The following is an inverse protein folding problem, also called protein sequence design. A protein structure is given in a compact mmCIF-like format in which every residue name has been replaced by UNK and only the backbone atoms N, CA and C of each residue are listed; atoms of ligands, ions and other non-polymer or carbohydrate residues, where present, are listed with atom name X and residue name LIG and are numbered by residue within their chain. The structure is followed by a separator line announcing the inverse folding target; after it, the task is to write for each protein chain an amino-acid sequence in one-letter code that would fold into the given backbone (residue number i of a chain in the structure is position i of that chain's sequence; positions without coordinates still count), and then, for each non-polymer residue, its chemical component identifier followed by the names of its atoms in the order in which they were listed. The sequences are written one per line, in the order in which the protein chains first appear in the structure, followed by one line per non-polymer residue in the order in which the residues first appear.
data_IF_635610516076
#
_entry.id   IF_635610516076
#
_cell.length_a   1.000
_cell.length_b   1.000
_cell.length_c   1.000
_cell.angle_alpha   90.00
_cell.angle_beta   90.00
_cell.angle_gamma   90.00
#
_symmetry.space_group_name_H-M   'P 1'
#
loop_
_entity.id
_entity.type
_entity.pdbx_description
1 polymer ?
#
# COMPACT_ATOMS: atom_id res chain seq x y z
N UNK A 1 54.15 19.30 30.75
CA UNK A 1 52.86 18.90 30.54
C UNK A 1 52.00 19.03 29.31
N UNK A 2 52.12 18.83 28.10
CA UNK A 2 51.31 19.82 26.88
C UNK A 2 50.21 18.87 26.35
N UNK A 3 48.84 19.29 26.21
CA UNK A 3 47.95 18.42 25.33
C UNK A 3 47.89 18.72 23.93
N UNK A 4 48.38 17.77 23.00
CA UNK A 4 48.46 17.52 21.45
C UNK A 4 47.06 16.88 21.25
N UNK A 5 46.66 17.74 20.15
CA UNK A 5 45.06 17.32 19.35
C UNK A 5 45.44 16.92 18.02
N UNK A 6 45.43 15.82 17.96
CA UNK A 6 45.05 14.80 16.20
C UNK A 6 44.15 15.37 16.43
N UNK A 7 43.94 15.69 14.84
CA UNK A 7 42.47 16.25 14.45
C UNK A 7 42.87 15.91 12.33
N UNK A 8 42.25 14.96 11.97
CA UNK A 8 41.86 14.61 10.54
C UNK A 8 40.34 14.58 10.18
N UNK A 9 40.44 14.91 8.74
CA UNK A 9 38.71 14.73 8.15
C UNK A 9 38.61 13.59 8.00
N UNK A 10 37.43 12.97 8.80
CA UNK A 10 37.16 11.75 8.54
C UNK A 10 37.37 10.92 9.26
N UNK A 11 38.07 11.48 10.52
CA UNK A 11 38.63 10.66 11.72
C UNK A 11 38.10 11.44 13.21
N UNK A 12 38.06 10.39 14.44
CA UNK A 12 37.95 11.24 15.37
C UNK A 12 38.97 11.91 16.03
N UNK A 13 38.90 12.65 16.83
CA UNK A 13 39.72 13.69 17.52
C UNK A 13 40.04 12.97 18.79
N UNK A 14 41.95 12.77 18.05
CA UNK A 14 42.66 12.31 19.50
C UNK A 14 42.94 13.42 20.10
N UNK A 15 43.12 13.61 21.88
CA UNK A 15 43.70 14.04 22.15
C UNK A 15 44.91 13.76 23.16
N UNK A 16 46.39 13.38 22.97
CA UNK A 16 47.33 13.05 23.87
C UNK A 16 47.84 13.93 24.43
N UNK A 17 48.19 13.69 26.17
CA UNK A 17 49.13 14.29 27.00
C UNK A 17 50.81 14.05 26.75
N UNK A 18 51.28 15.04 26.59
CA UNK A 18 52.69 15.07 26.39
C UNK A 18 53.49 15.61 27.24
N UNK A 19 54.68 14.74 27.70
CA UNK A 19 55.30 14.96 28.86
C UNK A 19 56.94 14.71 28.79
N UNK A 20 57.65 14.85 27.47
CA UNK A 20 58.59 14.94 27.51
C UNK A 20 59.48 13.85 27.25
N UNK A 21 59.33 12.80 28.14
CA UNK A 21 59.53 11.31 28.13
C UNK A 21 58.56 9.96 27.02
N UNK A 22 57.55 10.95 26.68
CA UNK A 22 56.74 9.63 25.78
C UNK A 22 56.84 10.10 24.09
N UNK A 23 57.67 10.48 23.87
CA UNK A 23 58.09 11.10 22.71
C UNK A 23 57.72 9.86 21.71
N UNK A 24 58.32 8.62 21.83
CA UNK A 24 58.04 7.21 21.21
C UNK A 24 56.82 7.22 20.80
N UNK A 25 55.83 7.56 21.57
CA UNK A 25 54.37 7.31 21.40
C UNK A 25 53.26 8.08 20.34
N UNK A 26 54.43 9.35 20.22
CA UNK A 26 53.95 10.62 18.84
C UNK A 26 54.51 10.03 17.96
N UNK A 27 55.87 8.84 17.71
CA UNK A 27 56.24 8.47 16.13
C UNK A 27 55.03 8.09 14.94
N UNK A 28 53.74 8.06 15.42
CA UNK A 28 52.73 7.01 14.90
C UNK A 28 51.84 7.04 15.59
N UNK A 29 50.92 7.83 14.82
CA UNK A 29 49.25 8.14 15.90
C UNK A 29 48.37 7.69 14.21
N UNK A 30 47.63 6.56 15.17
CA UNK A 30 46.27 5.72 14.64
C UNK A 30 45.46 6.85 14.56
N UNK A 31 44.32 7.27 14.03
CA UNK A 31 43.38 7.75 14.36
C UNK A 31 41.87 6.77 13.79
N UNK A 32 40.83 6.98 14.61
CA UNK A 32 40.12 5.90 14.40
C UNK A 32 39.35 6.96 13.66
N UNK A 33 38.65 6.02 12.72
CA UNK A 33 37.50 6.74 11.57
C UNK A 33 36.32 7.31 12.24
N UNK A 34 36.47 8.86 12.06
CA UNK A 34 35.14 9.08 12.87
C UNK A 34 33.92 8.17 11.82
N UNK A 35 33.16 7.41 13.26
CA UNK A 35 32.01 6.58 12.80
C UNK A 35 30.88 8.47 12.52
N UNK A 36 30.62 8.75 11.53
CA UNK A 36 29.59 9.98 10.83
C UNK A 36 28.75 9.74 11.42
N UNK A 37 28.14 9.05 12.48
CA UNK A 37 27.08 9.42 12.78
C UNK A 37 26.12 9.91 11.69
N UNK A 38 25.52 9.34 10.68
CA UNK A 38 24.68 10.12 9.74
C UNK A 38 23.52 10.95 10.65
N UNK A 39 23.73 12.13 10.50
CA UNK A 39 23.49 13.40 11.35
C UNK A 39 21.97 13.73 10.33
N UNK A 40 20.92 13.13 11.15
CA UNK A 40 19.69 12.92 10.98
C UNK A 40 19.60 14.19 10.04
N UNK A 41 19.18 13.76 8.26
CA UNK A 41 19.20 14.82 7.41
C UNK A 41 17.64 14.99 6.82
N UNK A 42 16.73 16.02 7.21
CA UNK A 42 15.83 16.17 6.28
C UNK A 42 15.91 16.46 4.81
N UNK A 43 15.50 15.59 4.46
CA UNK A 43 15.47 15.79 2.30
C UNK A 43 14.21 16.28 2.25
N UNK A 44 13.71 17.26 1.53
CA UNK A 44 12.83 17.98 0.78
C UNK A 44 12.88 17.65 -0.29
N UNK A 45 13.54 16.97 -1.00
CA UNK A 45 13.44 16.61 -2.59
C UNK A 45 13.72 17.49 -3.54
N UNK A 46 13.62 19.05 -3.13
CA UNK A 46 14.80 20.48 -3.68
C UNK A 46 16.50 20.37 -3.00
N UNK A 47 16.48 20.00 -1.66
CA UNK A 47 17.50 20.46 -0.35
C UNK A 47 17.77 19.35 0.46
N UNK A 48 18.79 19.03 0.71
CA UNK A 48 19.16 18.04 2.10
C UNK A 48 19.30 19.59 3.16
N UNK A 49 18.89 19.17 4.21
CA UNK A 49 19.23 19.76 5.54
C UNK A 49 19.54 19.06 6.70
N UNK A 50 20.49 19.41 7.55
CA UNK A 50 20.36 19.36 8.88
C UNK A 50 19.23 19.09 9.38
N UNK A 51 18.53 18.40 10.78
CA UNK A 51 17.59 17.87 11.21
C UNK A 51 17.66 19.39 12.18
N UNK A 52 18.46 19.89 12.71
CA UNK A 52 18.66 20.36 13.62
C UNK A 52 18.56 21.90 13.14
N UNK A 53 18.58 22.24 11.75
CA UNK A 53 18.52 23.43 10.84
C UNK A 53 17.26 23.31 10.61
N UNK A 54 16.68 22.36 10.35
CA UNK A 54 15.16 22.53 9.96
C UNK A 54 14.10 22.94 10.78
N UNK A 55 13.33 23.85 10.82
CA UNK A 55 12.35 24.75 11.38
C UNK A 55 10.77 23.91 11.43
N UNK A 56 10.76 23.14 10.33
CA UNK A 56 9.16 22.35 9.93
C UNK A 56 9.58 21.29 10.33
N UNK A 57 8.23 20.32 10.68
CA UNK A 57 8.01 19.14 11.10
C UNK A 57 7.83 18.15 10.01
N UNK A 58 9.20 17.54 10.15
CA UNK A 58 9.61 16.27 9.17
C UNK A 58 9.89 15.06 9.92
N UNK A 59 9.20 13.61 9.50
CA UNK A 59 9.32 12.65 9.74
C UNK A 59 9.99 12.02 8.73
N UNK A 60 11.42 11.48 8.57
CA UNK A 60 12.34 10.76 7.96
C UNK A 60 12.33 8.98 8.07
N UNK A 61 12.38 8.04 7.20
CA UNK A 61 12.47 6.74 7.23
C UNK A 61 13.38 6.32 6.48
N UNK A 62 14.02 5.35 6.86
CA UNK A 62 15.29 4.64 6.32
C UNK A 62 14.53 3.51 5.32
N UNK A 63 15.33 3.03 4.69
CA UNK A 63 14.49 1.50 3.61
C UNK A 63 14.59 0.46 4.87
N UNK A 64 15.84 0.60 5.81
CA UNK A 64 15.51 -0.70 6.92
C UNK A 64 14.96 -0.49 7.57
N UNK A 65 14.32 0.40 8.49
CA UNK A 65 12.76 0.51 8.75
C UNK A 65 11.92 0.16 8.27
N UNK A 66 11.60 1.05 6.78
CA UNK A 66 10.71 0.80 6.32
C UNK A 66 10.19 -0.66 5.97
N UNK A 67 11.62 -1.24 5.67
CA UNK A 67 11.17 -3.09 5.21
C UNK A 67 11.05 -3.41 6.58
N UNK A 68 11.24 -3.59 7.87
CA UNK A 68 11.47 -4.07 9.38
C UNK A 68 9.88 -3.46 9.28
N UNK A 69 9.22 -2.76 8.81
CA UNK A 69 7.45 -2.52 9.49
C UNK A 69 6.41 -3.24 8.20
N UNK A 70 7.25 -3.58 7.05
CA UNK A 70 6.33 -3.82 5.84
C UNK A 70 7.35 -4.54 4.77
N UNK A 71 7.17 -5.62 4.11
CA UNK A 71 7.77 -5.71 2.86
C UNK A 71 6.87 -5.03 1.00
N UNK A 72 5.14 -5.33 1.28
CA UNK A 72 4.30 -5.30 0.39
C UNK A 72 4.60 -3.97 -0.41
N UNK A 73 4.39 -2.60 0.38
CA UNK A 73 4.71 -1.55 -0.22
C UNK A 73 5.13 -0.31 0.70
N UNK A 74 5.62 0.64 0.04
CA UNK A 74 6.28 1.78 0.38
C UNK A 74 5.02 2.77 1.56
N UNK A 75 3.62 2.68 1.67
CA UNK A 75 2.50 3.53 1.95
C UNK A 75 2.14 2.26 3.13
N UNK A 76 2.13 1.23 3.04
CA UNK A 76 1.55 0.39 3.87
C UNK A 76 2.74 0.27 5.20
N UNK A 77 4.42 0.36 4.84
CA UNK A 77 5.42 0.42 5.96
C UNK A 77 5.21 1.88 6.18
N UNK A 78 5.03 3.42 5.66
CA UNK A 78 5.04 4.53 6.74
C UNK A 78 3.61 4.44 7.50
N UNK A 79 2.34 4.05 7.33
CA UNK A 79 1.29 3.91 7.84
C UNK A 79 1.58 2.91 9.34
N UNK A 80 2.24 1.81 9.06
CA UNK A 80 2.70 1.47 10.30
C UNK A 80 4.17 2.24 11.05
N UNK A 81 4.96 3.17 10.29
CA UNK A 81 5.67 3.60 11.50
C UNK A 81 5.35 5.17 12.17
N UNK A 82 4.00 5.89 11.45
CA UNK A 82 4.16 6.80 11.20
C UNK A 82 2.26 7.20 11.42
N UNK A 83 1.54 7.81 12.84
CA UNK A 83 0.40 7.84 12.61
C UNK A 83 -0.36 8.74 12.27
N UNK A 84 0.47 9.46 11.62
CA UNK A 84 -0.15 10.71 10.77
C UNK A 84 -0.81 10.48 9.19
N UNK A 85 0.12 9.33 8.88
CA UNK A 85 0.11 9.33 7.91
C UNK A 85 -1.43 7.68 7.90
N UNK A 86 -2.43 8.15 7.53
CA UNK A 86 -3.58 7.22 7.02
C UNK A 86 -4.35 6.76 5.97
N UNK A 87 -3.84 5.74 6.24
CA UNK A 87 -4.86 4.89 4.19
C UNK A 87 -6.02 4.08 4.91
N UNK A 88 -7.04 5.28 4.31
CA UNK A 88 -8.70 4.85 4.49
C UNK A 88 -8.78 3.43 3.52
N UNK A 89 -9.06 2.58 4.09
CA UNK A 89 -9.47 1.28 3.44
C UNK A 89 -10.69 1.21 3.02
N UNK A 90 -10.78 1.07 1.76
CA UNK A 90 -12.57 1.25 1.08
C UNK A 90 -12.98 -1.00 0.88
N UNK A 91 -14.00 -1.21 1.62
CA UNK A 91 -14.10 -2.12 2.15
C UNK A 91 -15.23 -2.89 0.89
N UNK A 92 -15.74 -1.81 0.35
CA UNK A 92 -16.71 -2.04 -1.11
C UNK A 92 -15.99 -2.84 -2.07
N UNK A 93 -14.65 -3.23 -2.10
CA UNK A 93 -14.36 -4.38 -3.13
C UNK A 93 -13.07 -5.35 -2.80
N UNK A 94 -13.12 -5.05 -1.04
CA UNK A 94 -12.35 -5.91 -0.47
C UNK A 94 -10.64 -5.90 -0.70
N UNK A 95 -9.80 -6.33 -0.45
CA UNK A 95 -8.34 -6.54 -0.44
C UNK A 95 -8.01 -5.99 -2.50
N UNK A 96 -9.02 -5.66 -3.02
CA UNK A 96 -8.18 -5.41 -4.79
C UNK A 96 -6.85 -4.53 -4.51
N UNK A 97 -5.93 -5.44 -5.01
CA UNK A 97 -4.09 -4.38 -5.62
C UNK A 97 -4.51 -3.77 -6.59
N UNK A 98 -5.49 -3.53 -6.95
CA UNK A 98 -5.63 -2.80 -8.52
C UNK A 98 -6.37 -1.49 -8.05
N UNK A 99 -6.92 -0.93 -6.36
CA UNK A 99 -7.25 -0.17 -6.49
C UNK A 99 -6.43 1.32 -5.56
N UNK A 100 -6.27 2.21 -5.47
CA UNK A 100 -5.62 3.08 -5.19
C UNK A 100 -6.50 3.27 -3.53
N UNK A 101 -5.78 3.39 -2.77
CA UNK A 101 -6.06 3.50 -1.46
C UNK A 101 -6.40 4.92 -1.25
N UNK A 102 -7.74 5.67 -0.44
CA UNK A 102 -7.32 6.96 -0.09
C UNK A 102 -6.25 7.01 0.97
N UNK A 103 -5.40 8.03 0.71
CA UNK A 103 -4.44 8.64 1.14
C UNK A 103 -4.19 9.82 2.01
N UNK A 104 -4.00 10.22 3.15
CA UNK A 104 -4.27 11.22 4.32
C UNK A 104 -2.95 11.65 4.60
N UNK A 105 -2.62 13.10 5.39
CA UNK A 105 -1.39 12.91 6.21
C UNK A 105 -2.38 14.50 6.71
N UNK A 106 -2.50 14.05 8.26
CA UNK A 106 -3.02 14.80 9.22
C UNK A 106 -4.73 15.02 9.61
N UNK A 107 -5.40 14.58 8.49
CA UNK A 107 -6.62 14.38 8.21
C UNK A 107 -7.08 15.26 6.87
N UNK A 108 -8.08 15.11 6.51
CA UNK A 108 -8.90 15.70 5.78
C UNK A 108 -8.87 17.35 5.32
N UNK A 109 -8.66 18.01 4.64
CA UNK A 109 -8.38 19.78 4.77
C UNK A 109 -10.05 19.83 4.07
N UNK A 110 -10.80 19.20 3.28
CA UNK A 110 -11.85 19.53 2.19
C UNK A 110 -12.87 18.76 2.64
N UNK A 111 -14.47 19.21 2.23
CA UNK A 111 -15.53 18.66 2.79
C UNK A 111 -15.11 17.31 1.47
N UNK A 112 -15.74 16.19 2.16
CA UNK A 112 -16.28 15.11 1.73
C UNK A 112 -17.50 15.21 0.27
N UNK A 113 -16.73 14.38 -0.93
CA UNK A 113 -18.00 14.90 -2.11
C UNK A 113 -17.09 15.36 -2.85
N UNK A 114 -15.97 16.04 -3.17
CA UNK A 114 -15.35 16.57 -4.27
C UNK A 114 -14.91 15.44 -5.60
N UNK A 115 -14.36 14.28 -4.73
CA UNK A 115 -13.42 13.61 -5.82
C UNK A 115 -14.16 12.65 -6.83
N UNK A 116 -15.44 12.85 -6.85
CA UNK A 116 -16.29 12.59 -8.22
C UNK A 116 -16.20 13.50 -9.14
N UNK A 117 -16.12 15.22 -8.60
CA UNK A 117 -16.50 16.37 -9.52
C UNK A 117 -15.21 16.50 -10.00
N UNK A 118 -14.16 16.21 -9.53
CA UNK A 118 -12.79 16.59 -9.71
C UNK A 118 -12.21 15.85 -10.38
N UNK A 119 -12.23 14.40 -10.63
CA UNK A 119 -11.56 13.38 -10.92
C UNK A 119 -10.36 12.80 -9.81
N UNK A 120 -10.20 13.61 -9.16
CA UNK A 120 -8.58 13.50 -7.78
C UNK A 120 -9.55 13.91 -7.14
N UNK A 121 -8.95 13.44 -5.25
CA UNK A 121 -8.93 13.14 -4.13
C UNK A 121 -8.48 14.91 -4.27
N UNK A 122 -9.31 15.45 -3.33
CA UNK A 122 -8.35 17.43 -2.80
C UNK A 122 -7.63 16.87 -1.56
N UNK A 123 -7.82 15.65 -0.72
CA UNK A 123 -7.19 15.65 0.40
C UNK A 123 -5.95 14.55 0.20
N UNK A 124 -5.40 14.12 -0.57
CA UNK A 124 -4.49 13.85 -1.51
C UNK A 124 -3.24 14.94 -0.95
N UNK A 125 -2.13 13.80 -0.46
CA UNK A 125 -0.92 14.21 -0.09
C UNK A 125 -0.05 14.73 -1.62
N UNK A 126 1.10 15.28 -1.77
CA UNK A 126 1.83 15.51 -2.55
C UNK A 126 2.43 14.50 -2.86
N UNK A 127 3.23 13.33 -3.71
CA UNK A 127 4.44 12.99 -4.19
C UNK A 127 5.58 13.23 -4.68
N UNK A 128 6.70 13.38 -4.06
CA UNK A 128 7.57 13.63 -4.94
C UNK A 128 8.65 12.32 -4.83
N UNK A 129 9.62 11.71 -5.94
CA UNK A 129 10.26 11.12 -6.27
C UNK A 129 11.70 11.51 -7.15
N UNK A 130 12.88 11.58 -6.36
CA UNK A 130 14.11 11.86 -6.70
C UNK A 130 13.90 13.60 -7.28
N UNK A 131 13.05 14.23 -6.69
CA UNK A 131 12.64 15.82 -6.67
C UNK A 131 11.73 16.27 -7.68
N UNK A 132 11.15 14.99 -8.22
CA UNK A 132 10.20 15.09 -9.35
C UNK A 132 8.76 15.06 -8.96
N UNK A 133 7.49 15.57 -9.37
CA UNK A 133 6.28 14.86 -8.88
C UNK A 133 5.99 14.06 -9.50
N UNK A 134 5.24 12.56 -8.98
CA UNK A 134 4.87 11.78 -9.14
C UNK A 134 3.31 11.29 -8.93
N UNK A 135 2.50 10.25 -9.40
CA UNK A 135 1.16 9.82 -8.62
C UNK A 135 1.31 9.04 -7.66
N UNK A 136 0.41 8.59 -6.97
CA UNK A 136 -0.06 7.19 -6.01
C UNK A 136 0.54 6.12 -6.62
N UNK A 137 -0.08 5.85 -7.70
CA UNK A 137 -0.15 4.52 -8.38
C UNK A 137 1.36 4.21 -8.49
N UNK A 138 2.47 4.79 -9.25
CA UNK A 138 3.93 5.00 -9.30
C UNK A 138 4.66 4.80 -7.74
N UNK A 139 3.99 5.40 -6.81
CA UNK A 139 4.64 4.94 -5.37
C UNK A 139 4.28 4.00 -5.03
N UNK A 140 3.17 3.26 -5.28
CA UNK A 140 2.66 1.77 -4.63
C UNK A 140 3.35 0.54 -5.48
N UNK A 141 3.72 1.08 -6.99
CA UNK A 141 4.09 -0.18 -7.88
C UNK A 141 5.72 0.46 -7.39
N UNK A 142 6.37 1.03 -6.64
CA UNK A 142 7.89 1.32 -6.56
C UNK A 142 8.42 0.21 -5.26
N UNK A 143 9.18 -0.38 -5.80
CA UNK A 143 10.36 -1.30 -5.45
C UNK A 143 10.87 -1.00 -4.23
N UNK A 144 10.60 -1.37 -3.37
CA UNK A 144 11.28 -0.80 -1.81
C UNK A 144 12.60 -1.07 -1.72
N UNK A 145 13.09 -1.95 -2.69
CA UNK A 145 15.15 -2.47 -2.89
C UNK A 145 15.37 -1.06 -3.33
N UNK A 146 14.67 -0.46 -4.23
CA UNK A 146 15.40 0.41 -5.18
C UNK A 146 15.30 2.27 -4.04
N UNK A 147 14.35 2.12 -3.01
CA UNK A 147 14.04 3.37 -2.26
C UNK A 147 15.46 3.61 -0.75
N UNK A 148 16.32 4.66 -0.89
CA UNK A 148 17.05 4.72 -0.11
C UNK A 148 16.00 5.42 1.51
N UNK A 149 15.12 6.54 1.18
CA UNK A 149 14.70 7.11 2.33
C UNK A 149 13.17 7.52 2.26
N UNK A 150 12.61 7.66 3.16
CA UNK A 150 11.27 8.43 2.19
C UNK A 150 11.20 9.23 3.38
N UNK A 151 10.92 10.89 3.18
CA UNK A 151 10.39 11.91 4.14
C UNK A 151 9.10 12.38 3.95
N UNK A 152 8.46 12.29 5.42
CA UNK A 152 7.46 12.89 5.49
C UNK A 152 6.82 14.61 5.88
N UNK A 153 6.53 15.50 5.17
CA UNK A 153 6.28 17.15 5.55
C UNK A 153 4.81 16.80 5.84
N UNK A 154 5.12 17.56 7.50
CA UNK A 154 3.84 17.53 7.86
C UNK A 154 3.02 18.95 7.72
N UNK A 155 4.04 19.89 7.67
CA UNK A 155 3.39 20.74 8.37
C UNK A 155 3.75 22.08 7.12
N UNK A 156 2.78 23.62 7.08
CA UNK A 156 2.90 24.55 5.91
C UNK A 156 4.04 25.03 6.10
N UNK A 157 5.81 24.97 7.00
CA UNK A 157 6.96 25.41 7.07
C UNK A 157 7.50 24.70 5.91
N UNK A 158 7.66 23.56 6.49
CA UNK A 158 7.75 22.23 5.34
C UNK A 158 7.34 22.19 4.05
N UNK A 159 6.27 22.66 4.12
CA UNK A 159 5.82 22.30 2.52
C UNK A 159 5.59 23.35 1.82
N UNK A 160 5.82 24.69 2.37
CA UNK A 160 5.96 25.75 1.74
C UNK A 160 6.69 26.05 0.12
N UNK A 161 7.69 25.07 0.07
CA UNK A 161 8.81 24.63 -1.20
C UNK A 161 8.01 24.94 -2.25
N UNK A 162 6.59 23.85 -2.33
CA UNK A 162 6.21 22.81 -3.12
C UNK A 162 4.42 23.87 -3.47
N UNK A 163 4.17 25.55 -2.83
CA UNK A 163 3.03 25.97 -2.66
C UNK A 163 2.25 25.08 -2.83
N UNK A 164 0.78 25.68 -3.46
CA UNK A 164 -0.32 25.48 -2.70
C UNK A 164 -0.88 23.87 -2.85
N UNK A 165 -0.23 23.18 -3.92
CA UNK A 165 -0.38 21.85 -3.78
C UNK A 165 0.13 20.62 -2.96
N UNK A 166 0.83 21.48 -2.15
CA UNK A 166 1.27 20.30 -1.35
C UNK A 166 0.74 20.89 0.23
N UNK A 167 -0.66 21.72 0.66
CA UNK A 167 -1.27 21.70 1.61
C UNK A 167 -1.56 20.45 2.35
N UNK A 168 -1.85 19.71 1.70
CA UNK A 168 -1.98 18.46 2.46
C UNK A 168 -1.12 17.44 3.03
N UNK A 169 0.37 18.37 3.03
CA UNK A 169 1.40 17.53 3.06
C UNK A 169 1.98 16.48 1.85
N UNK A 170 3.40 16.71 1.83
CA UNK A 170 4.45 15.97 0.83
C UNK A 170 4.89 14.52 1.20
N UNK A 171 4.85 13.46 0.21
CA UNK A 171 5.61 12.50 0.37
C UNK A 171 6.97 12.36 -0.48
N UNK A 172 7.98 12.59 0.37
CA UNK A 172 9.48 13.20 -0.52
C UNK A 172 10.07 11.35 -0.43
N UNK A 173 10.10 10.90 -1.55
CA UNK A 173 10.92 9.40 -1.84
C UNK A 173 12.34 9.48 -2.77
N UNK A 174 13.13 8.81 -1.69
CA UNK A 174 14.39 9.38 -2.27
C UNK A 174 15.22 7.90 -2.93
N UNK A 175 15.11 7.69 -4.14
CA UNK A 175 15.93 5.86 -4.37
C UNK A 175 16.98 5.80 -4.20
N UNK A 176 17.90 4.85 -4.02
CA UNK A 176 19.35 4.60 -4.21
C UNK A 176 20.19 5.41 -5.34
N UNK A 177 21.34 5.44 -4.83
CA UNK A 177 22.37 5.67 -5.75
C UNK A 177 23.58 4.81 -5.82
N UNK A 178 23.81 4.80 -7.24
CA UNK A 178 25.02 3.35 -7.53
C UNK A 178 25.66 3.58 -6.60
N UNK A 179 26.10 2.18 -5.93
CA UNK A 179 27.78 2.24 -5.19
C UNK A 179 29.08 2.27 -5.97
N UNK A 180 30.05 2.70 -5.62
CA UNK A 180 31.16 2.82 -6.60
C UNK A 180 31.44 1.25 -6.08
N UNK A 181 32.24 0.41 -7.11
CA UNK A 181 32.88 -1.03 -7.35
C UNK A 181 32.88 -1.40 -8.09
N UNK A 182 33.46 -2.76 -8.14
CA UNK A 182 33.59 -3.89 -9.24
C UNK A 182 32.01 -4.13 -9.37
N UNK A 183 31.28 -4.54 -10.49
CA UNK A 183 30.64 -4.99 -10.55
C UNK A 183 29.55 -5.88 -9.80
N UNK A 184 28.59 -5.08 -9.65
CA UNK A 184 28.02 -6.07 -7.91
C UNK A 184 26.80 -6.61 -8.48
N UNK A 185 26.07 -7.46 -8.56
CA UNK A 185 24.84 -8.48 -8.86
C UNK A 185 24.04 -8.84 -7.90
N UNK A 186 23.30 -8.26 -7.59
CA UNK A 186 21.75 -8.72 -6.53
C UNK A 186 21.06 -9.31 -7.03
N UNK A 187 20.29 -10.39 -6.20
CA UNK A 187 18.97 -10.98 -6.60
C UNK A 187 18.13 -10.78 -5.30
N UNK A 188 16.68 -10.17 -5.68
CA UNK A 188 15.73 -10.51 -4.24
C UNK A 188 14.65 -10.72 -4.77
N UNK A 189 13.90 -11.95 -3.60
CA UNK A 189 12.85 -12.53 -4.23
C UNK A 189 11.99 -12.13 -2.68
N UNK A 190 10.81 -11.64 -2.60
CA UNK A 190 10.10 -11.30 -1.62
C UNK A 190 8.40 -12.53 -2.22
N UNK A 191 8.14 -12.72 -1.04
CA UNK A 191 6.67 -14.05 -0.85
C UNK A 191 6.18 -13.70 0.09
N UNK A 192 4.96 -13.93 -0.04
CA UNK A 192 3.97 -13.53 0.92
C UNK A 192 2.10 -14.06 0.69
N UNK A 193 1.42 -14.79 1.59
CA UNK A 193 0.23 -15.01 1.88
C UNK A 193 -0.22 -14.06 2.29
N UNK A 194 -1.73 -13.79 1.54
CA UNK A 194 -2.46 -12.96 2.14
C UNK A 194 -3.91 -14.23 2.47
N UNK A 195 -4.88 -13.64 3.13
CA UNK A 195 -6.19 -14.47 3.81
C UNK A 195 -6.86 -13.57 4.18
N UNK A 196 -8.09 -13.63 3.81
CA UNK A 196 -8.95 -12.81 4.30
C UNK A 196 -9.63 -13.79 5.67
N UNK A 197 -9.80 -12.47 6.54
CA UNK A 197 -10.47 -12.45 8.16
C UNK A 197 -11.93 -12.59 7.80
N UNK A 198 -12.52 -13.12 8.04
CA UNK A 198 -14.22 -12.80 7.98
C UNK A 198 -15.22 -12.93 9.55
N UNK A 199 -13.44 -13.43 10.51
CA UNK A 199 -14.77 -13.58 11.92
C UNK A 199 -15.28 -12.50 12.62
N UNK A 200 -15.01 -10.66 11.81
CA UNK A 200 -15.50 -9.54 12.19
C UNK A 200 -16.74 -9.09 11.55
N UNK A 201 -17.37 -10.45 10.77
CA UNK A 201 -18.81 -10.38 9.90
C UNK A 201 -19.76 -11.85 10.68
N UNK A 202 -20.28 -11.20 11.87
CA UNK A 202 -21.36 -12.09 12.53
C UNK A 202 -22.63 -11.87 11.95
N UNK A 203 -22.42 -12.95 10.84
CA UNK A 203 -23.63 -12.39 10.04
C UNK A 203 -25.14 -13.92 10.52
N UNK A 204 -25.96 -13.73 10.24
CA UNK A 204 -27.18 -14.87 10.72
C UNK A 204 -27.31 -16.23 9.65
N UNK A 205 -27.00 -17.19 10.04
CA UNK A 205 -27.25 -18.59 8.85
C UNK A 205 -28.53 -18.34 8.49
N UNK A 206 -28.87 -19.36 8.01
CA UNK A 206 -29.98 -19.35 6.83
C UNK A 206 -31.60 -19.75 8.03
N UNK A 207 -31.40 -19.99 9.10
CA UNK A 207 -32.48 -20.69 10.01
C UNK A 207 -32.75 -19.14 10.98
N UNK A 208 -31.75 -18.81 11.13
CA UNK A 208 -31.80 -17.30 11.98
C UNK A 208 -32.56 -16.06 11.11
N UNK A 209 -31.45 -16.26 9.71
CA UNK A 209 -32.27 -14.85 8.96
C UNK A 209 -34.01 -15.44 8.62
N UNK A 210 -34.59 -16.27 8.55
CA UNK A 210 -35.45 -16.57 8.56
C UNK A 210 -36.27 -16.47 9.65
N UNK A 211 -36.19 -17.07 10.51
CA UNK A 211 -36.77 -16.46 12.01
C UNK A 211 -36.34 -15.37 12.03
N UNK A 212 -35.58 -14.39 11.97
CA UNK A 212 -35.37 -12.94 12.17
C UNK A 212 -36.57 -12.09 10.99
N UNK A 213 -36.37 -12.39 9.88
CA UNK A 213 -37.54 -11.96 8.98
C UNK A 213 -38.95 -12.49 9.33
N UNK A 214 -39.46 -13.41 9.97
CA UNK A 214 -40.63 -13.94 10.31
C UNK A 214 -41.07 -12.78 11.15
N UNK A 215 -40.21 -13.04 12.36
CA UNK A 215 -40.54 -12.11 13.54
C UNK A 215 -40.64 -10.51 12.94
N UNK A 216 -39.90 -10.03 12.06
CA UNK A 216 -40.35 -8.67 11.59
C UNK A 216 -41.17 -8.67 10.52
N UNK A 217 -42.03 -9.68 11.05
CA UNK A 217 -43.43 -9.19 10.00
C UNK A 217 -43.05 -9.32 8.35
N UNK A 218 -41.93 -9.63 7.77
CA UNK A 218 -41.79 -9.96 6.71
C UNK A 218 -42.78 -10.82 4.98
N UNK A 219 -43.41 -12.27 6.07
CA UNK A 219 -44.16 -13.08 5.56
C UNK A 219 -45.61 -12.69 6.04
N UNK A 220 -45.88 -11.09 6.67
CA UNK A 220 -47.10 -10.59 6.79
C UNK A 220 -47.57 -9.82 5.61
N UNK A 221 -48.74 -10.20 4.99
CA UNK A 221 -49.57 -9.24 3.97
C UNK A 221 -50.13 -8.42 4.50
N UNK A 222 -49.45 -6.88 4.04
CA UNK A 222 -49.90 -5.48 4.16
C UNK A 222 -51.51 -5.34 3.34
N UNK A 223 -51.58 -6.12 2.73
CA UNK A 223 -52.98 -5.99 2.21
C UNK A 223 -54.22 -7.06 3.13
N UNK A 224 -55.45 -6.66 3.03
CA UNK A 224 -56.67 -7.55 3.39
C UNK A 224 -57.03 -8.73 2.36
N UNK A 225 -56.20 -9.00 1.28
CA UNK A 225 -56.73 -9.82 0.43
C UNK A 225 -56.13 -11.36 1.21
N UNK A 226 -56.56 -12.45 1.58
CA UNK A 226 -56.55 -13.66 2.09
C UNK A 226 -55.24 -14.32 1.00
N UNK A 227 -55.52 -13.89 -0.44
CA UNK A 227 -54.44 -14.68 -1.17
C UNK A 227 -53.33 -14.24 -0.91
N UNK A 228 -52.91 -13.00 -0.98
CA UNK A 228 -51.66 -12.65 -0.50
C UNK A 228 -50.73 -13.31 0.52
N UNK A 229 -51.66 -13.39 1.84
CA UNK A 229 -50.77 -13.72 3.06
C UNK A 229 -50.70 -15.26 2.32
N UNK A 230 -51.51 -16.49 1.27
CA UNK A 230 -51.31 -17.51 1.33
C UNK A 230 -50.02 -17.58 0.64
N UNK A 231 -49.77 -16.61 -0.05
CA UNK A 231 -48.05 -16.40 -1.27
C UNK A 231 -47.12 -16.47 -0.21
N UNK A 232 -47.35 -15.16 1.00
CA UNK A 232 -45.85 -15.08 1.47
C UNK A 232 -45.71 -16.35 2.99
N UNK A 233 -46.93 -17.18 3.12
CA UNK A 233 -46.86 -18.15 3.81
C UNK A 233 -46.36 -19.55 3.12
N UNK A 234 -46.52 -19.23 1.35
CA UNK A 234 -45.82 -20.15 0.52
C UNK A 234 -44.78 -19.60 0.36
N UNK A 235 -43.94 -18.62 0.43
CA UNK A 235 -42.94 -18.32 0.06
C UNK A 235 -41.61 -18.74 1.32
N UNK A 236 -42.34 -18.25 2.69
CA UNK A 236 -41.84 -18.63 3.72
C UNK A 236 -41.17 -20.52 4.23
N UNK A 237 -42.06 -20.81 3.87
CA UNK A 237 -42.12 -22.57 3.60
C UNK A 237 -41.77 -23.07 2.19
N UNK A 238 -41.52 -22.45 1.62
CA UNK A 238 -40.36 -22.74 0.48
C UNK A 238 -39.12 -22.53 0.70
N UNK A 239 -39.02 -21.23 1.48
CA UNK A 239 -37.44 -20.99 1.81
C UNK A 239 -37.27 -22.17 3.48
N UNK A 240 -38.26 -22.44 3.93
CA UNK A 240 -37.81 -23.18 4.89
C UNK A 240 -37.79 -24.87 4.81
N UNK A 241 -37.90 -25.52 3.49
CA UNK A 241 -37.67 -26.36 2.86
C UNK A 241 -36.87 -26.41 2.02
N UNK A 242 -36.18 -25.71 1.73
CA UNK A 242 -34.67 -25.24 1.63
C UNK A 242 -33.61 -25.47 2.21
N UNK A 243 -33.72 -25.04 3.51
CA UNK A 243 -32.90 -24.85 5.04
C UNK A 243 -33.35 -26.20 5.05
N UNK A 244 -34.52 -27.20 5.32
CA UNK A 244 -34.15 -28.44 5.97
C UNK A 244 -33.28 -29.27 4.95
N UNK A 245 -33.53 -29.42 3.70
CA UNK A 245 -32.76 -29.59 2.94
C UNK A 245 -31.21 -29.49 3.00
N UNK A 246 -30.63 -28.53 3.81
CA UNK A 246 -29.40 -27.92 4.09
C UNK A 246 -28.49 -26.99 3.35
N UNK A 247 -29.32 -26.11 2.77
CA UNK A 247 -29.27 -24.85 2.17
C UNK A 247 -28.62 -23.76 3.16
N UNK A 248 -27.46 -23.87 3.39
CA UNK A 248 -27.20 -22.64 4.33
C UNK A 248 -25.61 -21.61 3.75
N UNK A 249 -25.73 -21.15 2.60
CA UNK A 249 -24.77 -20.53 2.13
C UNK A 249 -23.87 -19.37 2.67
N UNK A 250 -22.88 -19.18 3.01
CA UNK A 250 -22.04 -18.14 3.22
C UNK A 250 -21.32 -17.46 1.97
N UNK A 251 -22.51 -16.77 1.92
CA UNK A 251 -21.85 -16.05 0.54
C UNK A 251 -20.93 -15.34 0.68
N UNK A 252 -20.43 -14.43 1.49
CA UNK A 252 -18.59 -14.07 1.93
C UNK A 252 -17.60 -14.97 1.28
N UNK A 253 -17.51 -16.11 1.51
CA UNK A 253 -16.45 -17.02 1.55
C UNK A 253 -16.58 -17.63 -0.30
N UNK A 254 -17.44 -16.99 -1.11
CA UNK A 254 -17.60 -17.28 -2.60
C UNK A 254 -16.66 -16.70 -3.48
N UNK A 255 -16.77 -15.38 -2.88
CA UNK A 255 -15.56 -14.21 -3.93
C UNK A 255 -14.02 -14.52 -3.42
N UNK A 256 -14.01 -14.65 -2.42
CA UNK A 256 -12.69 -15.61 -1.81
C UNK A 256 -11.83 -16.43 -2.20
N UNK A 257 -10.42 -15.88 -1.88
CA UNK A 257 -9.63 -17.16 -2.17
C UNK A 257 -8.31 -16.56 -1.10
N UNK A 258 -7.00 -17.86 -0.90
CA UNK A 258 -6.15 -17.00 -0.46
C UNK A 258 -5.47 -16.57 -1.75
N UNK A 259 -4.73 -15.10 -1.50
CA UNK A 259 -4.01 -14.23 -2.14
C UNK A 259 -2.46 -14.80 -2.14
N UNK A 260 -1.56 -14.60 -3.54
CA UNK A 260 -0.20 -15.21 -3.23
C UNK A 260 0.21 -13.81 -3.89
N UNK A 261 1.52 -13.51 -3.31
CA UNK A 261 2.33 -12.33 -4.10
C UNK A 261 3.56 -12.84 -4.14
N UNK A 262 4.19 -12.67 -5.28
CA UNK A 262 5.81 -13.08 -5.26
C UNK A 262 6.30 -11.73 -6.01
N UNK A 263 7.57 -11.46 -5.90
CA UNK A 263 8.69 -10.05 -6.34
C UNK A 263 9.65 -10.60 -6.47
N UNK A 264 10.67 -10.27 -7.46
CA UNK A 264 11.74 -10.92 -8.01
C UNK A 264 12.42 -9.84 -8.52
N UNK A 265 13.41 -9.05 -7.91
CA UNK A 265 14.26 -8.03 -8.16
C UNK A 265 15.85 -8.74 -8.51
N UNK A 266 16.36 -8.26 -9.50
CA UNK A 266 17.95 -8.22 -10.20
C UNK A 266 18.15 -6.99 -10.17
N UNK A 267 19.60 -6.78 -9.68
CA UNK A 267 19.88 -5.34 -9.47
C UNK A 267 21.34 -5.08 -10.05
N UNK A 268 22.11 -4.79 -10.81
CA UNK A 268 23.39 -4.77 -11.07
C UNK A 268 23.58 -3.36 -10.99
N UNK A 269 25.01 -3.23 -10.29
CA UNK A 269 25.41 -2.02 -10.23
C UNK A 269 26.72 -1.70 -10.04
N UNK A 270 27.90 -0.96 -10.30
CA UNK A 270 29.34 -0.90 -10.04
C UNK A 270 29.62 0.79 -10.74
N UNK A 271 30.84 1.07 -10.87
CA UNK A 271 31.81 2.10 -11.62
C UNK A 271 32.75 2.60 -10.69
N UNK A 272 33.17 3.88 -11.35
CA UNK A 272 34.26 4.11 -10.43
C UNK A 272 33.55 5.87 -9.78
N UNK A 273 34.45 6.86 -8.83
CA UNK A 273 34.10 7.80 -8.31
C UNK A 273 33.57 8.59 -9.47
N UNK A 274 33.90 9.03 -11.04
CA UNK A 274 33.71 9.37 -12.00
C UNK A 274 32.35 9.24 -13.15
N UNK A 275 32.31 8.28 -12.85
CA UNK A 275 30.91 6.95 -13.25
C UNK A 275 30.47 5.89 -12.80
N UNK A 276 29.23 6.15 -12.13
CA UNK A 276 28.76 4.52 -11.95
C UNK A 276 27.25 5.05 -12.19
N UNK A 277 26.64 3.22 -12.30
CA UNK A 277 25.63 2.81 -13.00
C UNK A 277 25.17 2.00 -12.07
N UNK A 278 23.58 1.81 -12.44
CA UNK A 278 22.75 0.88 -12.01
C UNK A 278 22.10 0.25 -12.97
N UNK A 279 21.77 -0.86 -12.84
CA UNK A 279 20.61 -1.61 -13.89
C UNK A 279 19.81 -2.05 -12.81
N UNK A 280 18.04 -1.98 -12.59
CA UNK A 280 17.36 -2.69 -12.26
C UNK A 280 16.38 -3.48 -13.40
N UNK A 281 16.11 -4.65 -12.87
CA UNK A 281 15.03 -5.45 -13.22
C UNK A 281 13.94 -5.73 -12.40
N UNK A 282 12.71 -5.90 -12.30
CA UNK A 282 11.70 -6.16 -11.13
C UNK A 282 10.62 -6.74 -11.88
N UNK A 283 10.43 -8.01 -11.57
CA UNK A 283 9.06 -8.72 -11.75
C UNK A 283 8.26 -8.86 -10.83
N UNK A 284 6.73 -8.88 -10.56
CA UNK A 284 5.52 -8.27 -9.67
C UNK A 284 5.03 -9.33 -10.06
N UNK A 285 4.42 -10.31 -9.29
CA UNK A 285 2.68 -10.53 -9.28
C UNK A 285 1.89 -10.75 -8.38
N UNK A 286 0.64 -10.27 -8.26
CA UNK A 286 -0.13 -10.50 -6.90
C UNK A 286 -1.25 -10.84 -7.57
N UNK A 287 -1.75 -12.33 -6.95
CA UNK A 287 -3.23 -12.71 -6.67
C UNK A 287 -3.76 -12.15 -5.91
N UNK A 288 -4.70 -11.48 -5.69
CA UNK A 288 -5.87 -10.85 -4.93
C UNK A 288 -6.75 -11.66 -4.69
N UNK A 289 -6.86 -11.53 -2.52
CA UNK A 289 -8.27 -12.28 -1.99
C UNK A 289 -9.20 -12.16 -2.34
N UNK A 290 -9.27 -11.26 -3.65
CA UNK A 290 -10.69 -11.55 -4.28
C UNK A 290 -10.34 -12.18 -5.77
N UNK A 291 -11.22 -13.47 -6.02
CA UNK A 291 -11.28 -13.69 -7.72
C UNK A 291 -11.20 -13.20 -8.47
N UNK A 292 -10.33 -12.97 -9.10
CA UNK A 292 -10.33 -12.13 -10.68
C UNK A 292 -9.70 -10.80 -10.10
N UNK A 293 -8.84 -10.96 -9.21
CA UNK A 293 -8.10 -9.71 -8.67
C UNK A 293 -6.57 -9.71 -8.70
N UNK A 294 -6.14 -9.44 -10.06
CA UNK A 294 -5.10 -9.93 -9.63
C UNK A 294 -3.99 -8.58 -10.78
N UNK A 295 -2.74 -8.38 -10.47
CA UNK A 295 -1.91 -7.57 -11.10
C UNK A 295 -0.23 -7.91 -11.12
N UNK A 296 0.31 -7.74 -12.37
CA UNK A 296 1.49 -7.90 -12.95
C UNK A 296 2.38 -6.93 -13.30
N UNK A 297 3.49 -6.66 -12.61
CA UNK A 297 3.83 -5.31 -12.81
C UNK A 297 5.84 -5.56 -13.71
N UNK A 298 6.22 -5.48 -14.29
CA UNK A 298 7.52 -5.75 -15.01
C UNK A 298 7.97 -4.51 -15.27
N UNK A 299 9.13 -3.80 -13.72
CA UNK A 299 10.28 -2.81 -13.95
C UNK A 299 11.26 -2.66 -14.94
N UNK A 300 11.55 -1.88 -15.35
CA UNK A 300 12.94 -1.93 -15.96
C UNK A 300 13.70 -0.29 -15.12
N UNK A 301 14.96 -0.27 -14.77
CA UNK A 301 15.49 0.93 -14.71
C UNK A 301 16.86 1.20 -14.90
N UNK A 302 17.20 2.27 -15.60
CA UNK A 302 18.65 2.34 -15.74
C UNK A 302 19.15 3.89 -14.77
N UNK A 303 19.99 3.77 -14.07
CA UNK A 303 20.69 4.87 -12.70
C UNK A 303 22.14 5.02 -13.71
N UNK A 304 22.68 5.95 -13.93
CA UNK A 304 23.40 6.62 -14.79
C UNK A 304 23.88 7.95 -14.21
N UNK A 305 25.11 8.39 -13.16
CA UNK A 305 25.64 9.15 -12.35
C UNK A 305 27.19 9.45 -12.66
N UNK A 306 27.47 10.37 -13.46
CA UNK A 306 28.49 10.82 -14.14
C UNK A 306 28.95 12.16 -13.33
N UNK A 307 30.28 12.38 -12.78
CA UNK A 307 30.99 13.55 -12.00
C UNK A 307 32.28 14.07 -12.84
N UNK A 308 32.11 15.53 -13.25
CA UNK A 308 33.64 15.95 -13.48
C UNK A 308 33.75 17.09 -12.63
N UNK A 309 34.71 17.75 -12.41
CA UNK A 309 35.15 18.44 -11.43
C UNK A 309 34.22 18.79 -10.30
N UNK A 310 33.53 20.13 -10.36
CA UNK A 310 32.51 20.48 -9.83
C UNK A 310 31.00 19.63 -10.17
N UNK A 311 30.70 19.34 -10.99
CA UNK A 311 29.54 18.72 -11.88
C UNK A 311 29.21 17.75 -11.47
N UNK A 312 27.49 17.44 -11.17
CA UNK A 312 27.19 15.87 -11.19
C UNK A 312 26.10 16.14 -12.16
N UNK A 313 26.36 15.07 -13.25
CA UNK A 313 24.87 14.98 -14.06
C UNK A 313 24.62 13.71 -13.46
N UNK A 314 23.09 13.44 -13.45
CA UNK A 314 22.16 11.77 -12.48
C UNK A 314 20.90 11.98 -13.81
N UNK A 315 21.12 11.14 -14.70
CA UNK A 315 20.17 10.15 -15.09
C UNK A 315 19.59 8.95 -14.87
N UNK A 316 18.24 9.20 -14.60
CA UNK A 316 17.61 7.70 -14.33
C UNK A 316 15.92 7.83 -14.85
N UNK A 317 16.35 6.42 -15.33
CA UNK A 317 15.50 5.88 -17.18
C UNK A 317 14.49 4.82 -15.80
N UNK A 318 12.84 4.98 -15.56
CA UNK A 318 12.67 4.07 -15.35
C UNK A 318 11.08 3.42 -16.70
N UNK A 319 10.99 2.14 -16.53
CA UNK A 319 10.06 2.19 -17.88
C UNK A 319 9.32 1.00 -17.09
N UNK A 320 7.79 1.16 -16.56
CA UNK A 320 6.92 0.24 -15.59
C UNK A 320 6.11 -0.22 -16.79
N UNK A 321 5.69 -0.86 -16.70
CA UNK A 321 4.53 -2.20 -17.38
C UNK A 321 3.61 -3.09 -16.49
N UNK A 322 2.59 -2.65 -16.40
CA UNK A 322 1.52 -3.34 -15.71
C UNK A 322 0.67 -3.72 -16.52
N UNK A 323 0.05 -5.34 -16.05
CA UNK A 323 -1.61 -5.49 -16.13
C UNK A 323 -1.93 -5.55 -15.25
N UNK A 324 -3.14 -5.80 -15.30
CA UNK A 324 -4.55 -5.54 -13.94
C UNK A 324 -5.96 -6.31 -14.91
N UNK A 325 -6.54 -7.15 -13.83
CA UNK A 325 -7.39 -7.78 -13.92
C UNK A 325 -8.15 -7.20 -12.12
N UNK A 326 -9.73 -7.02 -13.03
CA UNK A 326 -10.64 -6.53 -11.66
C UNK A 326 -11.50 -7.41 -11.66
N UNK A 327 -12.14 -7.69 -10.29
CA UNK A 327 -13.38 -8.63 -10.28
C UNK A 327 -14.35 -7.97 -10.69
N UNK A 328 -15.50 -9.16 -11.81
CA UNK A 328 -16.48 -8.47 -12.27
C UNK A 328 -17.44 -8.04 -11.34
N UNK A 329 -17.36 -9.00 -9.95
CA UNK A 329 -18.60 -8.20 -9.18
C UNK A 329 -18.22 -8.13 -8.21
N UNK A 330 -18.58 -6.62 -7.02
CA UNK A 330 -17.98 -6.32 -6.16
C UNK A 330 -18.31 -6.97 -4.76
N UNK A 331 -16.85 -7.30 -4.14
CA UNK A 331 -17.49 -8.10 -2.93
C UNK A 331 -19.32 -7.38 -1.60
N UNK A 332 -19.46 -6.51 -1.80
CA UNK A 332 -20.36 -5.88 -1.10
C UNK A 332 -21.89 -6.97 -2.09
N UNK A 333 -21.77 -6.86 -3.25
CA UNK A 333 -23.35 -7.86 -3.92
C UNK A 333 -23.52 -9.13 -3.01
N UNK A 334 -21.87 -9.89 -3.01
CA UNK A 334 -21.71 -11.40 -2.17
C UNK A 334 -22.62 -11.18 -0.60
N UNK A 335 -22.52 -9.70 0.18
CA UNK A 335 -23.02 -9.15 1.62
C UNK A 335 -24.40 -9.00 1.66
N UNK A 336 -25.09 -8.88 -0.01
CA UNK A 336 -26.38 -8.43 -0.15
C UNK A 336 -27.16 -9.83 0.07
N UNK A 337 -26.60 -10.96 -0.49
CA UNK A 337 -27.10 -12.22 -0.79
C UNK A 337 -27.35 -12.83 0.57
N UNK A 338 -29.04 -13.21 0.54
CA UNK A 338 -29.21 -14.14 1.87
C UNK A 338 -28.79 -15.40 1.86
N UNK A 339 -28.69 -16.01 3.46
CA UNK A 339 -28.32 -17.40 3.42
C UNK A 339 -29.01 -18.25 2.96
N UNK A 340 -30.44 -18.50 3.10
CA UNK A 340 -31.08 -19.42 2.38
C UNK A 340 -31.33 -19.68 0.94
N UNK A 341 -30.58 -18.65 0.01
CA UNK A 341 -30.79 -19.07 -0.91
C UNK A 341 -29.58 -19.89 -1.98
N UNK A 342 -29.75 -20.76 -2.63
CA UNK A 342 -29.28 -21.94 -3.17
C UNK A 342 -28.02 -20.89 -4.27
N UNK A 343 -26.79 -21.77 -4.80
CA UNK A 343 -25.80 -21.43 -5.50
C UNK A 343 -26.08 -21.61 -6.63
N UNK A 344 -26.62 -23.19 -7.16
CA UNK A 344 -26.76 -24.01 -7.87
C UNK A 344 -28.28 -24.14 -8.46
N UNK A 345 -28.78 -24.26 -9.06
CA UNK A 345 -30.17 -24.77 -9.85
C UNK A 345 -30.04 -26.06 -9.54
N UNK A 346 -31.16 -26.70 -9.54
CA UNK A 346 -31.30 -28.08 -9.35
C UNK A 346 -30.85 -29.08 -10.70
N UNK A 347 -30.33 -28.42 -11.82
CA UNK A 347 -29.39 -28.53 -12.90
C UNK A 347 -27.93 -28.95 -12.52
N UNK A 348 -27.50 -27.89 -11.94
CA UNK A 348 -26.08 -27.23 -11.28
C UNK A 348 -25.30 -26.36 -12.34
N UNK A 349 -26.36 -25.04 -12.83
CA UNK A 349 -26.42 -24.46 -13.17
C UNK A 349 -26.45 -22.76 -12.68
N UNK A 350 -25.73 -21.81 -12.89
CA UNK A 350 -26.28 -20.90 -12.09
C UNK A 350 -26.79 -19.59 -12.65
N UNK A 351 -27.97 -19.54 -11.37
CA UNK A 351 -29.04 -18.49 -12.63
C UNK A 351 -29.33 -17.61 -12.44
N UNK A 352 -29.67 -16.56 -13.36
CA UNK A 352 -29.21 -15.16 -13.50
C UNK A 352 -29.64 -14.11 -12.02
N UNK A 353 -30.65 -14.70 -11.54
CA UNK A 353 -31.29 -13.83 -10.14
C UNK A 353 -31.21 -15.50 -9.17
N UNK A 354 -31.27 -14.80 -7.93
CA UNK A 354 -31.20 -15.82 -7.04
C UNK A 354 -32.71 -15.93 -6.23
N UNK A 355 -33.70 -14.95 -6.37
CA UNK A 355 -35.07 -14.70 -6.70
C UNK A 355 -35.32 -13.81 -7.76
N UNK A 356 -36.39 -14.27 -8.25
CA UNK A 356 -37.01 -13.60 -9.47
C UNK A 356 -39.05 -13.46 -8.97
N UNK A 357 -39.10 -11.71 -9.62
CA UNK A 357 -40.48 -11.82 -9.64
C UNK A 357 -41.08 -11.23 -10.74
N UNK A 358 -41.99 -11.54 -11.15
CA UNK A 358 -42.86 -11.31 -12.81
C UNK A 358 -43.68 -9.38 -12.73
N UNK A 359 -43.35 -9.31 -11.29
CA UNK A 359 -43.74 -8.21 -10.99
C UNK A 359 -42.50 -7.11 -11.19
N UNK A 360 -43.03 -5.73 -11.54
CA UNK A 360 -41.51 -4.82 -11.81
C UNK A 360 -41.33 -3.97 -10.59
N UNK A 361 -42.14 -3.90 -9.93
CA UNK A 361 -42.57 -3.33 -8.39
C UNK A 361 -41.90 -3.97 -7.72
N UNK A 362 -41.44 -5.43 -7.81
CA UNK A 362 -41.03 -6.34 -6.69
C UNK A 362 -39.58 -6.99 -7.33
N UNK A 363 -38.99 -6.51 -5.82
CA UNK A 363 -37.84 -6.63 -5.84
C UNK A 363 -36.97 -8.21 -6.73
N UNK A 364 -36.14 -8.42 -7.49
CA UNK A 364 -35.84 -9.30 -7.97
C UNK A 364 -34.20 -9.46 -7.18
N UNK A 365 -33.70 -10.72 -6.49
CA UNK A 365 -32.18 -10.19 -6.15
C UNK A 365 -31.52 -10.82 -7.01
N UNK A 366 -30.66 -10.57 -7.72
CA UNK A 366 -29.31 -10.84 -8.45
C UNK A 366 -28.61 -11.72 -8.45
N UNK A 367 -28.19 -12.58 -9.14
CA UNK A 367 -27.15 -13.81 -8.52
C UNK A 367 -25.94 -13.03 -8.57
N UNK A 368 -24.74 -13.14 -7.50
CA UNK A 368 -23.67 -12.71 -7.74
C UNK A 368 -22.56 -13.60 -8.36
N UNK A 369 -22.99 -14.79 -8.42
CA UNK A 369 -22.38 -15.25 -9.17
C UNK A 369 -22.19 -15.75 -10.48
N UNK A 370 -23.42 -15.03 -11.40
CA UNK A 370 -23.76 -15.83 -12.63
C UNK A 370 -22.45 -14.30 -13.68
N UNK A 371 -22.20 -13.32 -13.25
CA UNK A 371 -20.89 -12.63 -13.68
C UNK A 371 -19.59 -12.78 -12.94
N UNK A 372 -19.44 -13.51 -11.95
CA UNK A 372 -17.93 -13.49 -11.64
C UNK A 372 -16.96 -14.47 -12.24
#
# INVERSE_FOLDING_TARGET
NYNIIFSFIGYERLVKKFNGNNSAEFREIQLAPAVETIEDVVVTGIYRRKKESFTGSASTYKVEDLKAAGTQNVLQSIRTLDPSFKINVNNQFGSDPNRLPDVEIRGKSSVMGLKEEYGTDPNQPLFILDGFETDLQTVMDLNMNRIASVTLLKDAASTAIYGSRAANGVLVIETKIPEKGVLSLSYKGDFSITMADLSDYNLMNAREKLEFETRAGRYTSTTNDPMDQIAMDNLRNQRLQDIERGVNTYWLSEPIRTGFVQKHNLYAEGGEERIRYGLGLSYGNTQGVMKGSDRQTISGNIDLVYRTGKFQFSNKFILDYMKTNNPAVPFSEYAKANPYFRKYNSEGGIDKYLYYTEDPEEYSVPNPLWNA
#
